data_IF_018577433531
#
_entry.id   IF_018577433531
#
_cell.length_a   1.000
_cell.length_b   1.000
_cell.length_c   1.000
_cell.angle_alpha   90.00
_cell.angle_beta   90.00
_cell.angle_gamma   90.00
#
_symmetry.space_group_name_H-M   'P 1'
#
loop_
_entity.id
_entity.type
_entity.pdbx_description
1 polymer ?
#
# COMPACT_ATOMS: atom_id res chain seq x y z
N UNK A 1 26.06 -14.31 -5.37
CA UNK A 1 24.59 -14.39 -5.31
C UNK A 1 23.52 -13.31 -4.03
N UNK A 2 24.48 -12.99 -3.23
CA UNK A 2 24.48 -11.69 -2.30
C UNK A 2 24.19 -10.35 -3.19
N UNK A 3 24.87 -10.37 -4.36
CA UNK A 3 25.12 -9.17 -4.85
C UNK A 3 23.64 -8.31 -5.44
N UNK A 4 22.92 -9.49 -6.25
CA UNK A 4 21.54 -9.03 -6.52
C UNK A 4 20.53 -8.85 -6.15
N UNK A 5 20.74 -9.18 -4.97
CA UNK A 5 19.61 -8.83 -3.49
C UNK A 5 19.73 -7.26 -3.26
N UNK A 6 20.70 -7.19 -3.02
CA UNK A 6 21.06 -5.50 -2.70
C UNK A 6 21.04 -4.35 -3.64
N UNK A 7 20.91 -5.24 -4.85
CA UNK A 7 20.90 -4.38 -6.27
C UNK A 7 19.43 -3.84 -6.16
N UNK A 8 18.30 -5.05 -5.75
CA UNK A 8 16.95 -4.49 -5.80
C UNK A 8 16.57 -3.92 -4.67
N UNK A 9 17.49 -4.14 -3.33
CA UNK A 9 16.42 -3.56 -2.43
C UNK A 9 16.68 -2.35 -2.44
N UNK A 10 18.16 -1.74 -3.01
CA UNK A 10 18.31 -0.32 -3.49
C UNK A 10 17.55 0.67 -4.34
N UNK A 11 17.11 -0.38 -5.41
CA UNK A 11 16.11 0.26 -6.15
C UNK A 11 14.91 0.36 -5.65
N UNK A 12 14.35 -0.57 -4.84
CA UNK A 12 12.93 -0.42 -4.02
C UNK A 12 13.25 0.69 -3.08
N UNK A 13 13.86 1.07 -2.42
CA UNK A 13 14.48 2.47 -1.64
C UNK A 13 14.55 3.56 -2.24
N UNK A 14 15.29 3.27 -3.31
CA UNK A 14 14.99 4.59 -4.58
C UNK A 14 13.57 4.92 -4.99
N UNK A 15 12.55 4.15 -4.69
CA UNK A 15 11.10 4.07 -5.25
C UNK A 15 10.93 3.42 -6.37
N UNK A 16 12.27 2.59 -7.08
CA UNK A 16 11.27 2.04 -8.15
C UNK A 16 10.88 0.66 -8.40
N UNK A 17 9.86 1.01 -9.15
CA UNK A 17 8.91 -0.67 -9.16
C UNK A 17 9.39 -1.53 -10.03
N UNK A 18 9.87 -2.45 -8.74
CA UNK A 18 10.84 -3.76 -9.53
C UNK A 18 9.74 -5.18 -9.51
N UNK A 19 9.65 -5.84 -10.63
CA UNK A 19 9.07 -6.80 -11.04
C UNK A 19 9.31 -8.19 -10.72
N UNK A 20 9.09 -8.97 -9.97
CA UNK A 20 9.65 -10.50 -9.86
C UNK A 20 8.84 -11.23 -10.95
N UNK A 21 9.54 -12.08 -11.51
CA UNK A 21 9.05 -12.44 -13.10
C UNK A 21 9.69 -13.99 -12.24
N UNK A 22 8.80 -14.96 -12.58
CA UNK A 22 9.55 -16.34 -12.61
C UNK A 22 9.14 -16.90 -14.28
N UNK A 23 9.97 -17.52 -14.89
CA UNK A 23 10.39 -18.38 -16.11
C UNK A 23 9.45 -17.20 -17.11
N UNK A 24 10.24 -15.70 -16.77
CA UNK A 24 9.77 -14.50 -17.88
C UNK A 24 7.90 -14.73 -17.89
N UNK A 25 7.21 -14.76 -16.87
CA UNK A 25 5.89 -14.15 -16.63
C UNK A 25 5.90 -13.94 -14.55
N UNK A 26 5.45 -12.37 -15.19
CA UNK A 26 5.67 -11.45 -13.84
C UNK A 26 4.28 -12.09 -12.76
N UNK A 27 4.92 -12.33 -11.51
CA UNK A 27 4.11 -12.98 -10.59
C UNK A 27 3.87 -12.34 -9.66
N UNK A 28 4.69 -11.05 -9.02
CA UNK A 28 4.62 -9.80 -8.53
C UNK A 28 5.38 -8.56 -8.24
N UNK A 29 4.98 -7.40 -7.61
CA UNK A 29 5.39 -6.40 -7.86
C UNK A 29 6.38 -6.44 -5.97
N UNK A 30 7.68 -6.02 -6.25
CA UNK A 30 8.63 -5.40 -4.99
C UNK A 30 8.31 -3.81 -4.81
N UNK A 31 7.99 -3.72 -3.68
CA UNK A 31 7.44 -2.53 -3.44
C UNK A 31 7.75 -1.97 -1.87
N UNK A 32 8.13 -0.30 -1.79
CA UNK A 32 8.77 -0.07 -0.24
C UNK A 32 7.93 -0.65 0.87
N UNK A 33 7.45 -0.87 1.48
CA UNK A 33 6.91 -1.03 2.66
C UNK A 33 5.90 0.52 2.76
N UNK A 34 5.20 1.16 2.78
CA UNK A 34 4.31 1.80 3.79
C UNK A 34 5.02 2.16 5.16
N UNK A 35 5.53 3.40 5.43
CA UNK A 35 6.44 3.44 6.78
C UNK A 35 4.81 3.17 7.89
N UNK A 36 4.95 2.15 8.50
CA UNK A 36 3.94 1.86 9.41
C UNK A 36 3.30 3.12 9.49
N UNK A 37 1.87 3.09 9.44
CA UNK A 37 0.80 4.22 9.68
C UNK A 37 0.93 3.61 11.16
N UNK A 38 0.85 4.86 11.79
CA UNK A 38 0.21 4.69 13.57
C UNK A 38 -1.08 3.92 13.38
N UNK A 39 -1.39 2.20 13.74
CA UNK A 39 -2.63 2.08 13.80
C UNK A 39 -3.35 2.80 14.26
N UNK A 40 -4.68 3.38 13.26
CA UNK A 40 -5.78 4.51 13.79
C UNK A 40 -7.03 3.13 14.64
N UNK A 41 -7.53 3.76 15.72
CA UNK A 41 -8.25 2.81 15.51
C UNK A 41 -9.90 3.45 14.69
N UNK A 42 -10.45 2.45 14.36
CA UNK A 42 -11.17 2.81 13.12
C UNK A 42 -12.05 3.89 13.43
N UNK A 43 -12.44 4.35 14.65
CA UNK A 43 -13.42 5.37 14.74
C UNK A 43 -12.53 6.84 14.87
N UNK A 44 -10.97 6.69 15.33
CA UNK A 44 -10.85 8.01 15.08
C UNK A 44 -10.05 7.96 13.15
N UNK A 45 -9.79 7.26 12.66
CA UNK A 45 -9.29 7.14 11.03
C UNK A 45 -10.70 7.56 10.37
N UNK A 46 -12.33 7.19 10.93
CA UNK A 46 -13.48 7.95 10.29
C UNK A 46 -13.61 9.36 10.70
N UNK A 47 -12.93 9.66 11.61
CA UNK A 47 -12.87 10.94 12.07
C UNK A 47 -11.90 12.23 11.57
N UNK A 48 -10.89 11.48 11.28
CA UNK A 48 -9.59 12.23 10.67
C UNK A 48 -10.20 12.64 9.08
N UNK A 49 -10.20 11.35 8.50
CA UNK A 49 -10.91 11.04 7.26
C UNK A 49 -12.06 12.31 7.23
N UNK A 50 -13.16 12.53 8.14
CA UNK A 50 -14.52 13.47 8.05
C UNK A 50 -13.93 14.55 7.86
N UNK A 51 -12.82 15.00 8.59
CA UNK A 51 -12.30 16.40 9.02
C UNK A 51 -11.32 16.87 7.97
N UNK A 52 -10.33 15.87 7.18
CA UNK A 52 -9.76 16.51 6.07
C UNK A 52 -9.27 15.54 4.66
N UNK A 53 -11.26 14.69 4.68
CA UNK A 53 -10.68 14.21 2.92
C UNK A 53 -11.29 15.76 2.58
N UNK A 54 -10.65 16.02 1.45
CA UNK A 54 -10.89 16.25 0.11
C UNK A 54 -12.27 15.99 -0.22
N UNK A 55 -13.05 14.82 -0.17
CA UNK A 55 -14.20 14.30 -0.82
C UNK A 55 -14.83 13.68 0.37
N UNK A 56 -15.82 14.12 0.76
CA UNK A 56 -16.73 13.57 1.58
C UNK A 56 -17.30 12.08 1.16
N UNK A 57 -17.73 11.95 -0.21
CA UNK A 57 -18.36 10.81 -1.07
C UNK A 57 -17.64 9.60 -0.72
N UNK A 58 -16.23 9.76 -0.31
CA UNK A 58 -15.34 8.45 -0.53
C UNK A 58 -15.26 7.72 0.88
N UNK A 59 -15.57 8.55 2.02
CA UNK A 59 -15.89 7.56 2.84
C UNK A 59 -17.35 6.80 3.02
N UNK A 60 -18.40 6.98 2.21
CA UNK A 60 -19.07 6.04 2.51
C UNK A 60 -19.09 4.94 1.05
N UNK A 61 -17.99 5.19 0.18
CA UNK A 61 -17.95 4.48 -0.79
C UNK A 61 -16.56 2.98 -0.19
N UNK A 62 -16.30 3.99 0.80
CA UNK A 62 -15.37 2.87 1.54
C UNK A 62 -15.73 1.60 2.89
N UNK A 63 -16.92 2.48 3.18
CA UNK A 63 -17.65 1.46 4.11
C UNK A 63 -18.23 0.43 2.97
N UNK A 64 -19.11 0.99 2.46
CA UNK A 64 -19.86 0.57 1.06
C UNK A 64 -18.64 -0.77 1.10
N UNK A 65 -17.89 -0.76 0.35
CA UNK A 65 -16.39 -1.68 0.20
C UNK A 65 -16.01 -2.70 1.42
N UNK A 66 -15.88 -1.95 2.62
CA UNK A 66 -15.36 -3.00 3.42
C UNK A 66 -17.03 -3.89 4.17
N UNK A 67 -18.25 -3.37 3.59
CA UNK A 67 -19.23 -4.44 3.97
C UNK A 67 -18.97 -5.61 3.19
N UNK A 68 -18.55 -5.30 1.88
CA UNK A 68 -18.96 -6.43 0.82
C UNK A 68 -17.78 -7.22 0.98
N UNK A 69 -16.77 -7.22 1.59
CA UNK A 69 -15.70 -8.49 2.02
C UNK A 69 -15.42 -8.94 3.43
N UNK A 70 -16.44 -8.64 4.51
CA UNK A 70 -17.30 -9.48 5.33
C UNK A 70 -18.61 -10.41 4.79
#
# INVERSE_FOLDING_TARGET
MRDRITEVLDAVEARERVILTVRGHPVADIVPHAPRGRWLPGGWLAAELRERAADPALSHELDATNAMLS
#
